data_IF_108616490633
#
_entry.id   IF_108616490633
#
_cell.length_a   1.000
_cell.length_b   1.000
_cell.length_c   1.000
_cell.angle_alpha   90.00
_cell.angle_beta   90.00
_cell.angle_gamma   90.00
#
_symmetry.space_group_name_H-M   'P 1'
#
loop_
_entity.id
_entity.type
_entity.pdbx_description
1 polymer ?
#
# COMPACT_ATOMS: atom_id res chain seq x y z
N UNK A 1 -16.09 -8.69 -12.58
CA UNK A 1 -15.53 -8.60 -11.61
C UNK A 1 -14.30 -8.76 -11.20
N UNK A 2 -13.38 -7.14 -10.79
CA UNK A 2 -11.84 -7.74 -10.80
C UNK A 2 -12.29 -7.87 -9.18
N UNK A 3 -11.01 -8.79 -8.95
CA UNK A 3 -10.95 -9.32 -7.67
C UNK A 3 -9.55 -8.11 -6.69
N UNK A 4 -9.45 -8.28 -5.63
CA UNK A 4 -8.69 -7.08 -5.37
C UNK A 4 -7.96 -8.35 -3.40
N UNK A 5 -6.78 -7.91 -3.28
CA UNK A 5 -6.07 -7.95 -1.74
C UNK A 5 -6.32 -6.40 -1.52
N UNK A 6 -6.46 -6.53 0.05
CA UNK A 6 -6.86 -5.58 1.07
C UNK A 6 -5.23 -5.11 0.99
N UNK A 7 -4.98 -3.85 1.97
CA UNK A 7 -3.66 -4.11 2.56
C UNK A 7 -4.01 -3.53 3.75
N UNK A 8 -3.20 -4.01 4.70
CA UNK A 8 -2.92 -3.63 6.17
C UNK A 8 -1.67 -2.64 6.25
N UNK A 9 -1.12 -1.51 7.04
CA UNK A 9 -0.14 -1.02 7.22
C UNK A 9 -0.65 -0.43 8.65
N UNK A 10 0.57 -0.81 9.41
CA UNK A 10 1.42 -0.32 10.69
C UNK A 10 2.49 0.31 10.66
N UNK A 11 2.17 1.79 11.03
CA UNK A 11 3.26 2.83 11.18
C UNK A 11 3.97 3.01 12.62
N UNK A 12 5.09 3.03 12.64
CA UNK A 12 5.86 3.04 13.84
C UNK A 12 6.36 4.28 13.72
N UNK A 13 5.96 5.29 15.19
CA UNK A 13 7.22 6.33 15.44
C UNK A 13 8.20 5.71 16.51
N UNK A 14 9.16 5.68 15.95
CA UNK A 14 10.53 5.05 17.31
C UNK A 14 11.42 6.26 17.86
N UNK A 15 11.85 6.47 18.65
CA UNK A 15 12.93 6.59 19.33
C UNK A 15 14.22 6.90 18.76
N UNK A 16 14.56 5.85 18.12
CA UNK A 16 15.93 5.42 17.32
C UNK A 16 15.36 4.60 15.90
N UNK A 17 16.39 4.17 14.96
CA UNK A 17 16.11 3.76 14.27
C UNK A 17 15.88 2.13 14.43
N UNK A 18 15.25 1.53 13.53
CA UNK A 18 15.25 -0.07 12.99
C UNK A 18 16.02 -1.00 12.84
N UNK A 19 16.58 0.35 11.28
CA UNK A 19 17.31 -0.13 10.35
C UNK A 19 18.37 0.79 9.85
N UNK A 20 19.15 0.89 9.23
CA UNK A 20 19.84 1.51 8.34
C UNK A 20 19.50 1.64 6.76
N UNK A 21 18.71 0.83 6.49
CA UNK A 21 17.95 0.92 5.11
C UNK A 21 16.40 1.43 4.92
N UNK A 22 16.14 1.98 3.78
CA UNK A 22 15.13 2.64 3.32
C UNK A 22 14.05 1.72 3.23
N UNK A 23 14.10 0.38 2.75
CA UNK A 23 13.72 -0.28 2.00
C UNK A 23 13.51 -1.72 2.07
N UNK A 24 12.94 -2.39 2.83
CA UNK A 24 13.38 -4.38 3.01
C UNK A 24 12.40 -5.06 2.71
N UNK A 25 12.02 -5.82 1.58
CA UNK A 25 11.57 -6.63 1.64
C UNK A 25 11.44 -8.04 2.36
N UNK A 26 10.36 -8.61 2.75
CA UNK A 26 10.16 -9.57 3.33
C UNK A 26 9.91 -10.76 2.37
N UNK A 27 10.48 -11.74 2.25
CA UNK A 27 10.46 -12.87 1.53
C UNK A 27 10.13 -14.39 2.71
N UNK A 28 10.31 -14.00 3.63
CA UNK A 28 9.90 -15.09 4.39
C UNK A 28 8.77 -15.26 4.79
N UNK A 29 7.97 -16.57 4.49
CA UNK A 29 6.57 -16.80 4.89
C UNK A 29 6.28 -16.60 6.02
N UNK A 30 7.10 -17.00 6.88
CA UNK A 30 6.47 -17.10 8.44
C UNK A 30 6.27 -15.82 8.95
N UNK A 31 6.55 -14.56 8.56
CA UNK A 31 6.14 -13.16 8.51
C UNK A 31 5.40 -12.19 8.24
N UNK A 32 4.92 -11.62 9.21
CA UNK A 32 3.44 -10.87 8.39
C UNK A 32 3.50 -9.69 8.37
N UNK A 33 4.28 -9.35 7.15
CA UNK A 33 4.42 -8.02 6.42
C UNK A 33 5.28 -8.38 5.69
N UNK A 34 5.62 -8.12 4.38
CA UNK A 34 5.88 -8.34 3.01
C UNK A 34 7.03 -7.48 3.14
N UNK A 35 7.27 -5.83 3.67
CA UNK A 35 7.70 -4.56 3.39
C UNK A 35 7.79 -4.14 4.50
N UNK A 36 9.06 -3.89 5.13
CA UNK A 36 9.28 -2.64 6.32
C UNK A 36 10.27 -1.39 5.02
N UNK A 37 9.69 -0.01 5.40
CA UNK A 37 10.01 1.29 4.58
C UNK A 37 10.27 2.40 6.13
N UNK A 38 11.36 2.67 5.98
CA UNK A 38 12.01 3.14 7.31
C UNK A 38 12.31 4.37 6.51
N UNK A 39 10.65 5.18 6.38
CA UNK A 39 10.57 6.40 5.83
C UNK A 39 11.76 7.91 6.13
N UNK A 40 12.09 7.62 7.17
CA UNK A 40 13.54 8.67 7.75
C UNK A 40 14.79 8.60 7.57
N UNK A 41 15.18 7.28 6.64
CA UNK A 41 16.19 6.90 6.00
C UNK A 41 16.15 7.29 4.49
N UNK A 42 15.16 7.96 3.84
CA UNK A 42 15.11 9.12 2.55
C UNK A 42 14.90 10.40 3.54
N UNK A 43 13.93 10.78 4.36
CA UNK A 43 13.55 12.00 4.40
C UNK A 43 14.56 12.46 6.20
N UNK A 44 14.39 13.45 5.94
CA UNK A 44 15.26 14.06 7.30
C UNK A 44 14.09 14.19 8.41
N UNK A 45 14.58 13.16 9.95
CA UNK A 45 13.58 13.14 11.12
C UNK A 45 13.41 14.38 11.66
N UNK A 46 14.37 15.54 11.42
CA UNK A 46 14.16 16.52 11.66
C UNK A 46 12.27 17.26 11.53
N UNK A 47 12.31 16.63 10.52
CA UNK A 47 10.95 17.33 9.94
C UNK A 47 9.79 16.59 10.40
N UNK A 48 10.22 15.45 11.60
CA UNK A 48 9.46 14.31 12.34
C UNK A 48 10.09 14.81 13.83
N UNK A 49 10.68 15.97 14.01
CA UNK A 49 10.72 16.21 15.75
C UNK A 49 11.95 15.33 16.00
N UNK A 50 12.52 14.66 15.29
CA UNK A 50 13.97 14.04 15.88
C UNK A 50 13.32 12.40 15.67
N UNK A 51 12.44 11.77 15.73
CA UNK A 51 11.60 10.69 15.71
C UNK A 51 12.12 9.79 14.46
N UNK A 52 11.67 8.45 14.44
CA UNK A 52 12.23 7.30 13.38
C UNK A 52 10.85 6.99 13.18
N UNK A 53 10.89 7.15 11.39
CA UNK A 53 9.14 6.49 11.49
C UNK A 53 9.43 5.14 10.15
N UNK A 54 8.54 4.37 10.54
CA UNK A 54 9.04 2.95 9.83
C UNK A 54 7.27 2.46 9.70
N UNK A 55 7.05 1.81 8.35
CA UNK A 55 6.35 1.57 7.70
C UNK A 55 6.17 -0.10 7.27
N UNK A 56 5.38 -0.75 7.74
CA UNK A 56 5.28 -2.21 7.93
C UNK A 56 3.77 -2.49 6.89
N UNK A 57 4.03 -2.87 6.34
CA UNK A 57 2.97 -3.01 5.21
C UNK A 57 2.80 -4.69 4.55
N UNK A 58 1.62 -4.92 4.48
CA UNK A 58 0.81 -6.78 4.08
C UNK A 58 -0.49 -6.16 3.22
N UNK A 59 -0.89 -7.20 1.83
CA UNK A 59 -1.62 -7.66 1.05
C UNK A 59 -2.24 -8.76 1.46
N UNK A 60 -3.08 -9.35 3.01
CA UNK A 60 -3.47 -9.76 2.70
C UNK A 60 -4.91 -10.22 2.15
N UNK A 61 -5.65 -10.62 2.53
CA UNK A 61 -6.79 -10.89 1.85
C UNK A 61 -8.16 -10.43 3.07
N UNK A 62 -9.24 -10.16 2.75
CA UNK A 62 -10.49 -9.54 3.52
C UNK A 62 -10.68 -10.43 4.82
N UNK A 63 -11.00 -11.51 4.40
CA UNK A 63 -11.07 -12.93 5.62
C UNK A 63 -9.87 -12.95 6.43
N UNK A 64 -8.84 -12.74 6.19
CA UNK A 64 -7.51 -12.81 7.24
C UNK A 64 -7.55 -12.15 8.49
N UNK A 65 -7.28 -13.44 9.73
CA UNK A 65 -6.46 -12.85 10.44
C UNK A 65 -6.08 -11.22 10.91
N UNK A 66 -4.86 -10.94 10.12
CA UNK A 66 -3.86 -9.48 9.71
C UNK A 66 -4.91 -8.58 9.55
N UNK A 67 -5.69 -9.16 8.51
CA UNK A 67 -6.73 -7.95 8.17
C UNK A 67 -8.40 -7.50 9.53
N UNK A 68 -8.13 -8.45 10.42
CA UNK A 68 -9.25 -8.13 11.24
C UNK A 68 -8.46 -7.72 12.43
N UNK A 69 -7.62 -8.04 13.35
CA UNK A 69 -6.99 -7.42 13.97
C UNK A 69 -7.05 -5.69 14.09
N UNK A 70 -6.88 -5.28 15.66
CA UNK A 70 -7.01 -3.58 15.41
C UNK A 70 -4.90 -3.80 15.36
N UNK A 71 -4.88 -1.89 15.37
CA UNK A 71 -3.75 -1.70 15.48
C UNK A 71 -2.44 -2.42 16.38
N UNK A 72 -2.95 -2.39 18.01
CA UNK A 72 -2.66 -2.65 19.57
C UNK A 72 -2.00 -4.26 18.94
N UNK A 73 -3.20 -5.23 18.45
CA UNK A 73 -2.59 -6.48 18.68
C UNK A 73 -1.42 -6.58 17.28
N UNK A 74 -1.70 -6.02 16.20
CA UNK A 74 -0.58 -6.26 15.28
C UNK A 74 0.40 -5.47 15.90
N UNK A 75 0.48 -4.41 16.37
CA UNK A 75 1.85 -4.33 16.83
C UNK A 75 2.34 -4.97 17.80
N UNK A 76 1.94 -5.75 18.27
CA UNK A 76 2.76 -6.83 20.02
C UNK A 76 2.99 -8.19 18.97
N UNK A 77 1.85 -8.70 17.96
CA UNK A 77 2.12 -9.49 16.95
C UNK A 77 3.80 -9.25 15.87
N UNK A 78 3.87 -7.77 15.93
CA UNK A 78 4.89 -7.68 15.22
C UNK A 78 6.27 -7.65 15.92
N UNK A 79 6.52 -7.28 17.50
CA UNK A 79 7.47 -7.12 17.98
C UNK A 79 8.54 -8.33 17.82
N UNK A 80 8.02 -9.70 18.30
CA UNK A 80 8.95 -10.70 17.94
C UNK A 80 9.66 -10.68 16.86
N UNK A 81 9.01 -10.23 15.29
CA UNK A 81 9.51 -10.28 14.18
C UNK A 81 10.57 -9.02 14.17
N UNK A 82 10.32 -8.07 14.26
CA UNK A 82 11.23 -6.82 14.61
C UNK A 82 12.31 -7.29 15.39
N UNK A 83 12.49 -7.94 16.47
CA UNK A 83 13.30 -8.05 16.78
C UNK A 83 14.42 -9.39 15.79
N UNK A 84 14.03 -9.75 15.32
CA UNK A 84 14.47 -10.90 13.93
C UNK A 84 15.40 -10.00 13.12
N UNK A 85 14.66 -8.63 13.19
CA UNK A 85 15.19 -7.61 12.02
C UNK A 85 16.47 -6.72 12.51
N UNK A 86 16.10 -6.73 13.74
CA UNK A 86 16.97 -5.90 14.64
C UNK A 86 17.25 -6.38 15.72
N UNK A 87 18.12 -7.08 16.71
CA UNK A 87 18.13 -8.12 17.67
C UNK A 87 18.47 -7.14 18.92
N UNK A 88 18.61 -5.91 18.97
CA UNK A 88 18.71 -4.72 19.89
C UNK A 88 17.03 -4.15 20.10
N UNK A 89 15.80 -4.48 19.29
CA UNK A 89 14.94 -3.75 19.02
C UNK A 89 13.86 -4.20 20.43
N UNK A 90 13.47 -3.24 21.17
CA UNK A 90 12.79 -3.69 22.61
C UNK A 90 11.47 -2.38 22.13
N UNK A 91 10.40 -3.26 22.93
CA UNK A 91 9.01 -2.05 22.37
C UNK A 91 8.98 -1.45 22.92
N UNK A 92 9.72 -0.69 24.12
CA UNK A 92 10.16 0.55 24.82
C UNK A 92 10.61 1.45 23.48
N UNK A 93 11.12 1.52 22.43
CA UNK A 93 11.00 2.25 21.18
C UNK A 93 10.09 2.84 20.38
N UNK A 94 8.97 1.96 20.56
CA UNK A 94 7.36 2.57 19.90
C UNK A 94 7.09 3.59 21.21
N UNK A 95 7.36 5.05 20.32
CA UNK A 95 6.79 5.68 20.88
C UNK A 95 5.37 6.01 20.85
N UNK A 96 5.08 5.96 19.71
CA UNK A 96 3.46 5.57 18.72
C UNK A 96 3.13 4.42 17.64
N UNK A 97 1.99 4.47 17.38
CA UNK A 97 1.98 3.63 16.39
C UNK A 97 0.51 4.18 15.50
N UNK A 98 0.14 3.89 14.19
CA UNK A 98 -0.92 3.98 13.72
C UNK A 98 -1.28 3.04 12.96
N UNK A 99 -2.97 2.66 12.51
CA UNK A 99 -2.76 1.61 11.75
C UNK A 99 -3.51 2.33 11.00
N UNK A 100 -3.74 1.66 9.79
CA UNK A 100 -4.37 1.53 8.37
C UNK A 100 -4.69 0.34 7.97
N UNK A 101 -6.16 0.43 7.32
CA UNK A 101 -6.49 -0.95 6.26
C UNK A 101 -7.40 -0.29 5.20
N UNK A 102 -7.41 -1.27 4.02
CA UNK A 102 -8.11 -0.80 3.13
C UNK A 102 -8.88 -2.04 2.24
N UNK A 103 -9.60 -2.06 2.29
CA UNK A 103 -10.41 -3.26 1.11
C UNK A 103 -9.83 -3.68 0.31
N UNK A 104 -9.48 -3.14 -0.95
CA UNK A 104 -8.97 -2.83 -2.31
C UNK A 104 -7.95 -2.32 -2.58
N UNK A 105 -6.94 -2.87 -2.21
CA UNK A 105 -4.95 -1.82 -2.48
C UNK A 105 -4.50 -2.30 -3.74
N UNK A 106 -5.16 -3.89 -4.47
CA UNK A 106 -4.60 -4.28 -5.20
C UNK A 106 -5.00 -5.47 -5.88
N UNK A 107 -5.23 -4.54 -7.22
CA UNK A 107 -6.60 -5.70 -8.56
C UNK A 107 -5.60 -6.98 -8.56
N UNK A 108 -5.95 -8.16 -8.45
CA UNK A 108 -5.65 -9.18 -8.79
C UNK A 108 -5.37 -9.53 -10.24
N UNK A 109 -4.40 -9.66 -10.82
CA UNK A 109 -4.06 -9.78 -12.32
C UNK A 109 -4.08 -11.12 -12.56
N UNK A 110 -4.87 -11.54 -12.81
CA UNK A 110 -4.77 -13.20 -13.20
C UNK A 110 -4.23 -13.58 -14.37
N UNK A 111 -4.61 -14.89 -15.22
CA UNK A 111 -3.94 -15.21 -16.86
C UNK A 111 -5.21 -13.97 -17.45
N UNK A 112 -5.06 -14.03 -18.69
CA UNK A 112 -5.56 -12.74 -19.50
C UNK A 112 -6.60 -11.55 -19.04
N UNK A 113 -5.63 -10.81 -18.22
CA UNK A 113 -6.20 -10.09 -17.36
C UNK A 113 -6.55 -8.74 -18.61
N UNK A 114 -5.97 -8.70 -19.66
CA UNK A 114 -6.06 -7.36 -20.28
C UNK A 114 -7.41 -7.67 -21.69
N UNK A 115 -7.75 -8.91 -21.48
CA UNK A 115 -9.29 -9.06 -22.68
C UNK A 115 -10.30 -8.94 -21.64
N UNK A 116 -10.41 -8.77 -20.08
CA UNK A 116 -11.18 -8.72 -19.12
C UNK A 116 -11.43 -7.37 -18.54
N UNK A 117 -10.16 -6.50 -18.73
CA UNK A 117 -9.96 -4.95 -18.42
C UNK A 117 -11.09 -4.27 -18.46
N UNK A 118 -11.69 -3.57 -17.42
CA UNK A 118 -12.46 -2.59 -17.66
C UNK A 118 -12.35 -1.72 -18.70
N UNK A 119 -13.37 -1.59 -19.40
CA UNK A 119 -12.86 0.60 -20.17
C UNK A 119 -13.09 1.38 -19.74
N UNK A 120 -12.41 2.39 -19.85
CA UNK A 120 -12.50 3.45 -19.04
C UNK A 120 -14.09 4.33 -19.64
N UNK A 121 -14.47 4.31 -20.97
CA UNK A 121 -16.05 4.88 -21.93
C UNK A 121 -17.03 3.45 -20.68
N UNK A 122 -17.71 4.25 -19.64
CA UNK A 122 -18.97 2.75 -19.34
C UNK A 122 -20.22 2.94 -19.71
N UNK A 123 -20.99 2.04 -19.79
CA UNK A 123 -22.09 1.99 -20.27
C UNK A 123 -23.03 3.36 -19.78
N UNK A 124 -23.12 4.14 -19.16
CA UNK A 124 -23.50 5.05 -18.55
C UNK A 124 -23.06 6.36 -18.99
N UNK A 125 -23.90 6.68 -19.98
CA UNK A 125 -23.19 8.12 -20.57
C UNK A 125 -22.92 9.42 -19.86
N UNK A 126 -21.90 10.01 -19.91
CA UNK A 126 -21.27 10.83 -19.18
C UNK A 126 -20.74 10.35 -18.15
N UNK A 127 -20.52 9.01 -17.34
CA UNK A 127 -19.83 8.42 -16.61
C UNK A 127 -18.32 7.87 -17.10
N UNK A 128 -17.25 7.84 -16.50
CA UNK A 128 -15.63 7.48 -16.81
C UNK A 128 -15.13 6.47 -16.07
N UNK A 129 -14.40 5.57 -15.92
CA UNK A 129 -14.18 4.57 -14.78
C UNK A 129 -12.25 4.53 -15.38
N UNK A 130 -11.75 5.31 -14.08
CA UNK A 130 -9.92 5.68 -14.31
C UNK A 130 -9.77 4.95 -12.77
N UNK A 131 -9.18 3.64 -12.48
CA UNK A 131 -8.60 3.51 -11.36
C UNK A 131 -7.37 2.48 -11.99
N UNK A 132 -6.98 1.98 -10.39
CA UNK A 132 -5.63 1.08 -10.48
C UNK A 132 -5.95 -0.75 -11.41
N UNK A 133 -7.31 -0.92 -11.24
CA UNK A 133 -7.43 -2.26 -12.31
C UNK A 133 -7.61 -1.82 -13.90
N UNK A 134 -7.52 -0.50 -14.34
CA UNK A 134 -6.95 0.15 -15.52
C UNK A 134 -5.29 0.34 -15.92
N UNK A 135 -4.55 0.42 -14.47
CA UNK A 135 -3.00 0.21 -14.77
C UNK A 135 -2.67 -0.90 -15.46
N UNK A 136 -2.10 -1.64 -16.14
CA UNK A 136 -1.74 -2.81 -17.00
C UNK A 136 -1.11 -2.88 -17.84
N UNK A 137 -0.03 -3.19 -18.37
CA UNK A 137 1.08 -4.01 -17.67
C UNK A 137 1.75 -3.81 -16.31
N UNK A 138 1.64 -2.44 -16.27
CA UNK A 138 2.36 -1.49 -15.08
C UNK A 138 2.09 -2.18 -13.72
N UNK A 139 2.39 -1.87 -12.61
CA UNK A 139 2.43 -1.28 -11.36
C UNK A 139 1.72 -0.09 -11.35
N UNK A 140 0.90 -0.23 -10.03
CA UNK A 140 0.13 1.09 -9.69
C UNK A 140 0.67 2.13 -9.01
N UNK A 141 1.73 2.76 -9.70
CA UNK A 141 2.37 3.61 -9.45
C UNK A 141 1.49 4.90 -9.58
N UNK A 142 1.72 5.90 -8.96
CA UNK A 142 1.28 7.61 -9.16
C UNK A 142 1.46 7.93 -10.49
N UNK A 143 2.90 7.82 -11.25
CA UNK A 143 3.12 8.51 -12.67
C UNK A 143 1.74 7.86 -13.41
N UNK A 144 1.26 6.38 -13.25
CA UNK A 144 0.13 5.88 -14.27
C UNK A 144 -1.18 6.02 -13.81
N UNK A 145 -1.24 6.62 -12.62
CA UNK A 145 -2.25 7.50 -12.20
C UNK A 145 -2.80 8.78 -13.09
N UNK A 146 -1.78 9.05 -12.78
CA UNK A 146 -1.52 10.54 -13.60
C UNK A 146 -1.94 10.70 -15.18
N UNK A 147 -1.14 9.37 -15.94
CA UNK A 147 -1.11 9.10 -17.01
C UNK A 147 -2.18 8.90 -17.46
N UNK A 148 -3.54 8.43 -16.98
CA UNK A 148 -4.82 7.77 -17.23
C UNK A 148 -5.64 9.06 -16.45
N UNK A 149 -5.51 9.72 -15.91
CA UNK A 149 -6.46 10.74 -15.39
C UNK A 149 -6.36 11.78 -16.65
N UNK A 150 -5.29 12.00 -17.47
CA UNK A 150 -5.29 12.71 -18.63
C UNK A 150 -5.35 12.58 -19.93
N UNK A 151 -5.58 11.03 -19.77
CA UNK A 151 -6.38 9.91 -21.19
C UNK A 151 -7.73 10.01 -20.64
N UNK A 152 -8.39 9.77 -19.42
CA UNK A 152 -10.11 9.65 -19.65
C UNK A 152 -10.15 11.53 -20.05
N UNK A 153 -9.44 12.40 -19.35
CA UNK A 153 -9.91 14.14 -19.56
C UNK A 153 -10.01 14.34 -21.39
N UNK A 154 -8.97 13.72 -21.77
CA UNK A 154 -9.45 13.65 -23.74
C UNK A 154 -10.38 12.95 -23.80
N UNK A 155 -11.11 11.91 -23.12
CA UNK A 155 -11.91 10.96 -23.94
C UNK A 155 -13.06 11.85 -23.27
N UNK A 156 -13.10 12.12 -22.12
CA UNK A 156 -14.44 12.96 -22.22
C UNK A 156 -14.93 14.36 -23.21
N UNK A 157 -13.63 14.80 -23.25
CA UNK A 157 -13.52 16.55 -23.96
C UNK A 157 -14.01 15.77 -25.90
N UNK A 158 -13.12 14.90 -26.22
CA UNK A 158 -14.16 14.52 -27.19
C UNK A 158 -15.18 13.91 -27.22
N UNK A 159 -15.58 13.05 -26.59
CA UNK A 159 -17.20 12.96 -26.35
C UNK A 159 -18.00 14.05 -26.26
N UNK A 160 -17.70 14.99 -25.54
CA UNK A 160 -18.25 16.06 -25.43
C UNK A 160 -18.59 17.03 -26.67
N UNK A 161 -18.38 17.20 -27.69
CA UNK A 161 -17.86 17.42 -28.79
C UNK A 161 -18.41 16.83 -29.81
N UNK A 162 -18.69 15.47 -29.70
CA UNK A 162 -19.24 14.50 -31.09
C UNK A 162 -20.59 14.38 -30.50
N UNK A 163 -21.43 15.34 -28.91
CA UNK A 163 -22.72 15.37 -28.93
C UNK A 163 -23.23 16.81 -29.54
#
# INVERSE_FOLDING_TARGET
>A
NVQYLSAVLVILVLDRPLSDKYWINIADANMPFVGIIEHTNMIDKSLYGGKHIVYLSNYPSRDSELYQKSGEELVEEFIPYLRQINPDFDRSWILEHYHHKVDGAQPIIGVNYSQRMPAHRTPIKNLYLANTTQIYPEDRGTNYSVRMGRQVARMVMEDAAAD
#
